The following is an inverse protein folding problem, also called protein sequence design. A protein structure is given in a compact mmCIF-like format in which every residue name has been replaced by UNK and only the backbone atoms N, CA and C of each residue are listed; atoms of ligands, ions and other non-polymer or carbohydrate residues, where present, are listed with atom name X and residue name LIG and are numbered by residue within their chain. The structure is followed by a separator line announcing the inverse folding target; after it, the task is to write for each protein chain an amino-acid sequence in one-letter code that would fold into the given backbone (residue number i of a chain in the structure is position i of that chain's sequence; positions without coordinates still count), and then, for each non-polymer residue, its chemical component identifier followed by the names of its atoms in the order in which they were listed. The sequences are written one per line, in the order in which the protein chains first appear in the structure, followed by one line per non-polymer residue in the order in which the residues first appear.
data_IF_613120118678
#
_entry.id   IF_613120118678
#
_cell.length_a   1.000
_cell.length_b   1.000
_cell.length_c   1.000
_cell.angle_alpha   90.00
_cell.angle_beta   90.00
_cell.angle_gamma   90.00
#
_symmetry.space_group_name_H-M   'P 1'
#
loop_
_entity.id
_entity.type
_entity.pdbx_description
1 polymer ?
#
# COMPACT_ATOMS: atom_id res chain seq x y z
N UNK A 1 -32.66 -2.36 5.47
CA UNK A 1 -32.27 -4.38 4.29
C UNK A 1 -31.12 -3.09 3.63
N UNK A 2 -30.12 -3.35 3.70
CA UNK A 2 -28.81 -3.57 3.05
C UNK A 2 -28.56 -4.56 1.77
N UNK A 3 -29.69 -5.56 1.72
CA UNK A 3 -29.47 -6.41 1.05
C UNK A 3 -28.99 -6.61 -0.55
N UNK A 4 -28.67 -5.51 -1.13
CA UNK A 4 -28.03 -5.14 -2.14
C UNK A 4 -26.84 -4.03 -2.25
N UNK A 5 -26.16 -3.96 -1.08
CA UNK A 5 -24.92 -3.15 -1.37
C UNK A 5 -23.93 -3.95 -1.06
N UNK A 6 -22.92 -3.50 -2.03
CA UNK A 6 -21.60 -4.62 -2.43
C UNK A 6 -20.43 -3.79 -1.68
N UNK A 7 -20.16 -4.56 -0.79
CA UNK A 7 -19.06 -4.42 0.45
C UNK A 7 -17.62 -4.53 -0.30
N UNK A 8 -16.72 -3.83 -0.40
CA UNK A 8 -15.28 -3.95 -1.13
C UNK A 8 -14.56 -4.15 0.30
N UNK A 9 -13.98 -4.92 0.78
CA UNK A 9 -12.92 -5.13 1.84
C UNK A 9 -11.59 -4.81 0.92
N UNK A 10 -10.91 -3.56 1.61
CA UNK A 10 -9.74 -3.01 0.98
C UNK A 10 -8.56 -4.09 1.17
N UNK A 11 -8.34 -4.59 2.46
CA UNK A 11 -7.26 -5.86 3.05
C UNK A 11 -7.45 -6.90 2.19
N UNK A 12 -8.65 -7.62 1.66
CA UNK A 12 -8.95 -8.87 0.81
C UNK A 12 -8.81 -8.43 -0.87
N UNK A 13 -8.96 -7.68 -1.18
CA UNK A 13 -8.48 -7.43 -2.51
C UNK A 13 -6.95 -7.12 -2.73
N UNK A 14 -6.50 -5.64 -1.75
CA UNK A 14 -4.62 -6.33 -1.72
C UNK A 14 -4.45 -7.40 -1.69
N UNK A 15 -4.65 -8.13 -1.06
CA UNK A 15 -4.13 -10.19 -0.47
C UNK A 15 -4.54 -10.70 -2.06
N UNK A 16 -5.60 -10.55 -2.33
CA UNK A 16 -5.84 -11.39 -3.74
C UNK A 16 -4.85 -10.33 -4.52
N UNK A 17 -4.52 -9.47 -4.97
CA UNK A 17 -3.32 -9.17 -5.93
C UNK A 17 -2.13 -9.11 -5.35
N UNK A 18 -1.47 -9.38 -4.24
CA UNK A 18 -0.56 -9.65 -4.06
C UNK A 18 -0.27 -11.77 -4.32
N UNK A 19 -1.65 -12.13 -4.15
CA UNK A 19 -1.63 -13.51 -4.74
C UNK A 19 -1.57 -13.88 -5.91
N UNK A 20 -2.27 -13.58 -6.86
CA UNK A 20 -2.09 -13.11 -8.41
C UNK A 20 -0.78 -13.00 -8.95
N UNK A 21 0.32 -12.28 -8.15
CA UNK A 21 1.36 -12.20 -8.96
C UNK A 21 2.64 -12.90 -7.66
N UNK A 22 2.04 -14.17 -7.24
CA UNK A 22 3.15 -14.75 -6.34
C UNK A 22 3.99 -14.40 -5.42
N UNK A 23 3.68 -13.25 -4.77
CA UNK A 23 4.32 -12.20 -3.68
C UNK A 23 4.36 -13.15 -2.66
N UNK A 24 5.36 -13.60 -1.84
CA UNK A 24 5.94 -14.68 -0.83
C UNK A 24 5.96 -13.64 0.21
N UNK A 25 6.62 -12.13 0.08
CA UNK A 25 6.92 -11.44 1.20
C UNK A 25 6.59 -10.32 1.08
N UNK A 26 5.76 -9.19 1.49
CA UNK A 26 5.06 -8.03 1.74
C UNK A 26 5.16 -6.59 2.33
N UNK A 27 5.95 -5.92 2.11
CA UNK A 27 6.73 -4.74 2.85
C UNK A 27 5.14 -4.61 2.92
N UNK A 28 5.06 -3.51 4.08
CA UNK A 28 3.36 -2.91 5.02
C UNK A 28 4.03 -1.71 5.43
N UNK A 29 3.72 -0.32 4.43
CA UNK A 29 3.88 1.06 4.53
C UNK A 29 2.29 1.17 5.59
N UNK A 30 2.13 1.15 6.52
CA UNK A 30 0.65 1.56 7.05
C UNK A 30 0.99 2.36 8.73
N UNK A 31 -0.26 3.20 9.22
CA UNK A 31 -0.24 3.85 10.49
C UNK A 31 -0.15 2.71 12.05
N UNK A 32 0.37 2.58 12.42
CA UNK A 32 0.59 2.40 14.38
C UNK A 32 -0.83 1.66 14.28
N UNK A 33 -2.32 2.26 14.29
CA UNK A 33 -2.96 1.93 14.24
C UNK A 33 -3.64 0.31 13.29
N UNK A 34 -3.27 0.80 12.22
CA UNK A 34 -3.47 -0.49 10.94
C UNK A 34 -2.35 -1.46 11.40
N UNK A 35 -1.48 -1.25 12.04
CA UNK A 35 -0.46 -2.46 12.13
C UNK A 35 -0.84 -3.00 13.65
N UNK A 36 -1.31 -2.21 14.92
CA UNK A 36 -1.78 -2.63 15.94
C UNK A 36 -3.06 -3.57 15.77
N UNK A 37 -3.84 -2.85 14.60
CA UNK A 37 -4.94 -3.84 14.70
C UNK A 37 -4.73 -5.19 14.09
N UNK A 38 -3.97 -5.64 13.44
CA UNK A 38 -3.37 -6.91 12.94
C UNK A 38 -4.21 -7.31 11.66
N UNK A 39 -5.30 -6.40 11.02
CA UNK A 39 -5.93 -6.77 10.12
C UNK A 39 -4.81 -7.13 8.72
N UNK A 40 -4.10 -6.32 8.18
CA UNK A 40 -3.16 -6.94 7.02
C UNK A 40 -2.28 -7.99 7.28
N UNK A 41 -1.98 -8.04 8.66
CA UNK A 41 -0.79 -9.24 9.50
C UNK A 41 -1.53 -10.43 9.14
N UNK A 42 -2.62 -10.54 9.71
CA UNK A 42 -3.59 -11.81 9.85
C UNK A 42 -4.45 -12.15 8.31
N UNK A 43 -4.69 -11.57 7.43
CA UNK A 43 -5.08 -11.82 6.20
C UNK A 43 -4.20 -11.85 4.87
N UNK A 44 -3.04 -11.54 5.28
CA UNK A 44 -1.46 -11.83 4.39
C UNK A 44 -0.91 -13.33 4.56
N UNK A 45 -0.94 -13.65 6.17
CA UNK A 45 -0.76 -15.05 6.87
C UNK A 45 -1.41 -16.05 6.49
N UNK A 46 -2.65 -15.60 6.82
CA UNK A 46 -3.94 -17.01 5.74
C UNK A 46 -3.75 -17.40 4.62
N UNK A 47 -3.13 -15.99 3.75
CA UNK A 47 -3.01 -16.33 2.37
C UNK A 47 -1.37 -16.95 2.06
N UNK A 48 -0.72 -17.09 2.80
CA UNK A 48 0.68 -17.68 2.70
C UNK A 48 1.42 -16.90 2.78
N UNK A 49 1.44 -15.17 3.02
CA UNK A 49 2.25 -14.44 2.62
C UNK A 49 2.83 -13.65 4.34
N UNK A 50 4.21 -13.25 4.02
CA UNK A 50 5.14 -12.81 4.83
C UNK A 50 5.07 -11.71 5.00
N UNK A 51 4.56 -11.43 6.17
CA UNK A 51 4.55 -9.42 6.17
C UNK A 51 5.74 -9.00 6.93
N UNK A 52 6.06 -7.97 6.09
CA UNK A 52 7.62 -7.06 6.64
C UNK A 52 7.22 -6.04 7.31
N UNK A 53 7.43 -5.48 8.22
CA UNK A 53 7.25 -4.34 8.95
C UNK A 53 8.08 -3.79 9.27
N UNK A 54 8.19 -2.14 8.99
CA UNK A 54 9.46 -1.03 9.42
C UNK A 54 9.74 -1.52 10.98
N UNK A 55 11.02 -1.41 11.03
CA UNK A 55 11.30 -1.39 12.62
C UNK A 55 10.92 -0.05 13.28
N UNK A 56 10.91 -0.43 14.93
CA UNK A 56 10.49 0.33 15.64
C UNK A 56 10.38 1.98 15.91
N UNK A 57 11.91 2.35 15.11
CA UNK A 57 12.89 3.63 14.81
C UNK A 57 12.17 4.06 13.62
N UNK A 58 12.08 2.78 12.69
CA UNK A 58 11.44 3.45 11.37
C UNK A 58 9.76 3.51 10.77
N UNK A 59 9.36 2.81 12.25
CA UNK A 59 8.08 2.70 11.98
C UNK A 59 7.51 4.50 12.75
N UNK A 60 8.00 4.53 13.90
CA UNK A 60 7.84 6.23 14.21
C UNK A 60 8.21 6.95 13.27
N UNK A 61 9.42 7.08 12.42
CA UNK A 61 9.44 8.06 11.12
C UNK A 61 8.56 7.96 10.65
N UNK A 62 7.95 6.64 9.91
CA UNK A 62 6.76 6.76 9.11
C UNK A 62 5.66 7.37 9.75
N UNK A 63 5.46 7.59 10.78
CA UNK A 63 4.07 7.90 11.63
C UNK A 63 4.34 9.60 11.73
N UNK A 64 5.46 9.94 11.80
CA UNK A 64 5.77 10.93 11.72
C UNK A 64 5.75 11.89 10.23
N UNK A 65 6.39 11.52 9.14
CA UNK A 65 6.11 11.46 7.81
C UNK A 65 4.67 11.63 7.56
N UNK A 66 4.02 10.65 7.64
CA UNK A 66 2.37 10.78 7.44
C UNK A 66 1.71 12.01 8.39
N UNK A 67 2.20 12.27 9.70
CA UNK A 67 1.75 13.57 9.91
C UNK A 67 1.93 14.91 9.37
N UNK A 68 2.98 14.83 8.64
CA UNK A 68 3.55 16.07 7.78
C UNK A 68 2.72 16.25 6.60
N UNK A 69 2.48 15.29 5.96
CA UNK A 69 1.87 14.99 4.52
C UNK A 69 0.19 15.64 5.31
N UNK A 70 -0.07 14.98 6.07
CA UNK A 70 -1.99 15.47 6.72
C UNK A 70 -1.50 17.04 7.02
N UNK A 71 -0.30 17.57 7.28
CA UNK A 71 -0.31 18.92 7.57
C UNK A 71 0.06 19.79 6.46
N UNK A 72 -0.18 19.65 5.62
CA UNK A 72 0.40 19.56 4.24
C UNK A 72 2.40 20.85 4.24
N UNK A 73 2.84 19.78 4.78
CA UNK A 73 3.95 20.10 5.06
C UNK A 73 4.94 19.34 4.24
N UNK A 74 6.19 19.32 3.66
CA UNK A 74 6.93 19.08 2.87
C UNK A 74 7.17 17.89 3.21
N UNK A 75 7.24 16.24 2.84
CA UNK A 75 7.39 15.11 3.90
C UNK A 75 9.36 15.10 3.74
N UNK A 76 9.68 14.53 4.73
CA UNK A 76 10.96 13.91 4.31
C UNK A 76 11.34 12.62 3.91
N UNK A 77 11.49 12.88 2.50
CA UNK A 77 12.33 11.90 1.55
C UNK A 77 13.18 11.15 1.59
N UNK A 78 14.42 11.76 2.76
CA UNK A 78 15.30 10.93 2.99
C UNK A 78 15.00 9.47 3.60
N UNK A 79 14.05 10.25 5.17
CA UNK A 79 13.77 8.80 5.98
C UNK A 79 12.81 8.21 5.43
N UNK A 80 11.87 8.29 4.22
CA UNK A 80 11.24 7.53 3.84
C UNK A 80 12.10 6.52 2.86
N UNK A 81 13.10 7.09 2.03
CA UNK A 81 13.84 6.15 1.70
C UNK A 81 14.82 4.86 2.10
N UNK A 82 14.91 5.23 3.57
CA UNK A 82 15.50 4.44 4.62
C UNK A 82 14.48 3.39 4.82
N UNK A 83 13.35 3.97 5.49
CA UNK A 83 12.11 2.69 5.46
C UNK A 83 12.11 1.99 4.36
N UNK A 84 11.85 2.46 2.73
CA UNK A 84 11.92 1.67 1.82
C UNK A 84 12.79 0.56 1.88
N UNK A 85 14.25 1.03 1.86
CA UNK A 85 15.67 0.17 1.60
C UNK A 85 15.41 -1.20 3.40
N UNK A 86 14.78 -0.48 4.31
CA UNK A 86 14.71 -1.46 5.12
C UNK A 86 13.83 -2.66 4.89
N UNK A 87 12.46 -2.14 4.46
CA UNK A 87 11.61 -3.40 3.77
C UNK A 87 12.27 -4.35 2.81
N UNK A 88 12.68 -3.54 1.73
CA UNK A 88 13.56 -4.08 0.70
C UNK A 88 14.71 -5.22 1.07
N UNK A 89 15.49 -4.64 2.33
CA UNK A 89 16.24 -5.22 2.45
C UNK A 89 16.06 -6.60 3.49
N UNK A 90 14.92 -6.63 4.59
CA UNK A 90 14.00 -7.55 4.49
C UNK A 90 13.33 -8.53 4.15
N UNK A 91 13.40 -8.33 2.81
CA UNK A 91 13.03 -9.34 1.64
C UNK A 91 11.61 -8.93 0.99
N UNK A 92 11.50 -7.79 1.29
CA UNK A 92 10.17 -7.35 0.64
C UNK A 92 10.33 -7.88 -1.05
N UNK A 93 9.21 -8.17 -1.67
CA UNK A 93 9.04 -8.14 -2.89
C UNK A 93 8.64 -7.11 -3.64
N UNK A 94 7.21 -7.06 -2.82
CA UNK A 94 6.38 -5.87 -3.14
C UNK A 94 6.41 -5.11 -1.77
N UNK A 95 5.90 -3.65 -1.84
CA UNK A 95 6.18 -3.02 -1.12
C UNK A 95 3.93 -2.58 -0.87
N UNK A 96 2.89 -2.50 0.31
CA UNK A 96 1.84 -2.51 0.02
C UNK A 96 2.34 -0.72 0.75
N UNK A 97 1.41 -0.09 -0.04
CA UNK A 97 0.91 1.49 0.69
C UNK A 97 -0.57 1.24 0.75
N UNK A 98 -0.73 1.04 2.58
CA UNK A 98 -1.40 0.97 3.65
C UNK A 98 -2.32 2.12 3.87
N UNK A 99 -1.79 3.21 3.34
CA UNK A 99 -2.02 4.61 3.95
C UNK A 99 -2.62 5.81 2.66
N UNK A 100 -3.49 6.39 3.10
CA UNK A 100 -3.73 7.11 2.44
C UNK A 100 -2.56 8.55 2.11
N UNK A 101 -2.08 8.67 3.01
CA UNK A 101 -1.10 10.16 2.86
C UNK A 101 0.28 8.93 1.74
N UNK A 102 0.40 7.86 2.32
CA UNK A 102 1.49 7.47 1.32
C UNK A 102 1.29 7.27 0.07
N UNK A 103 0.19 6.80 -0.61
CA UNK A 103 -0.50 6.69 -1.80
C UNK A 103 -0.44 8.02 -2.59
N UNK A 104 -0.63 9.38 -1.79
CA UNK A 104 -0.42 10.93 -2.27
C UNK A 104 0.64 11.07 -2.51
N UNK A 105 1.79 10.69 -1.46
CA UNK A 105 3.23 10.73 -1.61
C UNK A 105 3.81 10.11 -3.11
N UNK A 106 3.47 8.96 -2.79
CA UNK A 106 4.03 8.14 -4.29
C UNK A 106 3.20 8.67 -5.55
N UNK A 107 2.22 8.96 -5.86
CA UNK A 107 1.84 10.07 -6.80
C UNK A 107 2.34 10.95 -7.36
N UNK A 108 2.93 11.91 -6.47
CA UNK A 108 3.39 13.12 -6.39
C UNK A 108 5.06 12.60 -6.50
N UNK A 109 5.56 12.09 -5.97
CA UNK A 109 7.00 12.20 -6.13
C UNK A 109 7.72 11.33 -6.74
N UNK A 110 6.81 9.92 -7.37
CA UNK A 110 7.20 8.70 -8.26
C UNK A 110 8.51 8.77 -7.03
N UNK A 111 8.09 7.87 -6.19
CA UNK A 111 9.43 7.56 -4.58
C UNK A 111 9.94 6.40 -5.58
N UNK A 112 11.40 5.87 -5.52
CA UNK A 112 11.87 5.01 -6.09
C UNK A 112 11.97 4.00 -5.06
N UNK A 113 11.63 2.86 -5.55
CA UNK A 113 11.85 1.92 -4.63
C UNK A 113 12.75 0.41 -5.76
N UNK A 114 13.38 -0.49 -5.19
CA UNK A 114 13.94 -1.47 -5.94
C UNK A 114 12.83 -2.65 -6.13
N UNK A 115 11.62 -2.59 -5.25
CA UNK A 115 10.48 -3.11 -5.60
C UNK A 115 9.61 -2.60 -6.21
N UNK A 116 8.22 -3.24 -6.79
CA UNK A 116 6.88 -2.23 -7.47
C UNK A 116 6.20 -2.59 -5.68
N UNK A 117 5.36 -1.21 -6.34
CA UNK A 117 4.23 -1.46 -5.47
C UNK A 117 2.86 -1.62 -5.67
N UNK A 118 2.20 -2.21 -5.07
CA UNK A 118 0.63 -2.35 -4.63
C UNK A 118 -0.14 -1.55 -3.63
N UNK A 119 -0.86 -0.34 -4.19
CA UNK A 119 -1.65 0.93 -3.72
C UNK A 119 -2.93 0.36 -3.28
N UNK A 120 -3.59 0.26 -2.46
CA UNK A 120 -4.23 -0.26 -1.62
C UNK A 120 -5.69 0.87 -2.03
N UNK A 121 -5.61 2.14 -1.99
CA UNK A 121 -6.19 3.03 -2.99
C UNK A 121 -6.89 2.78 -4.18
N UNK A 122 -5.26 2.66 -4.75
CA UNK A 122 -5.91 1.97 -6.28
C UNK A 122 -6.61 0.76 -6.48
N UNK A 123 -6.27 -0.16 -5.63
CA UNK A 123 -7.38 -1.13 -5.71
C UNK A 123 -8.92 -1.05 -5.69
N UNK A 124 -8.90 -0.44 -4.53
CA UNK A 124 -10.04 -0.19 -4.09
C UNK A 124 -11.12 0.29 -5.13
N UNK A 125 -10.53 1.78 -5.87
CA UNK A 125 -11.05 2.49 -6.83
C UNK A 125 -11.15 1.86 -7.81
N UNK A 126 -10.16 0.95 -8.67
CA UNK A 126 -10.61 -0.07 -9.57
C UNK A 126 -11.63 -1.31 -9.55
N UNK A 127 -12.04 -1.67 -8.26
CA UNK A 127 -12.78 -2.98 -7.68
C UNK A 127 -14.71 -2.23 -7.97
N UNK A 128 -14.59 -0.49 -7.66
CA UNK A 128 -15.38 0.30 -7.33
C UNK A 128 -15.90 0.73 -8.50
N UNK A 129 -14.93 1.29 -9.36
CA UNK A 129 -14.88 1.30 -10.93
C UNK A 129 -15.71 0.07 -12.27
N UNK A 130 -15.20 -1.13 -11.57
CA UNK A 130 -15.68 -2.53 -11.96
C UNK A 130 -17.24 -2.75 -11.83
N UNK A 131 -17.43 -2.80 -10.66
CA UNK A 131 -18.76 -2.99 -10.11
C UNK A 131 -19.84 -2.04 -10.52
N UNK A 132 -19.60 -0.66 -10.97
CA UNK A 132 -20.40 0.14 -12.08
C UNK A 132 -20.74 -0.09 -13.34
N UNK A 133 -20.12 -0.71 -13.77
CA UNK A 133 -19.76 -1.81 -15.18
C UNK A 133 -18.99 -1.02 -15.86
N UNK A 134 -17.95 0.25 -15.52
CA UNK A 134 -17.14 0.76 -15.66
C UNK A 134 -15.80 0.08 -16.11
N UNK A 135 -14.98 0.84 -17.17
CA UNK A 135 -13.27 0.47 -17.29
C UNK A 135 -12.47 1.65 -16.85
N UNK A 136 -11.34 1.04 -15.89
CA UNK A 136 -10.19 1.64 -15.61
C UNK A 136 -9.62 2.87 -17.05
N UNK A 137 -9.50 4.21 -17.20
CA UNK A 137 -9.03 4.95 -17.81
C UNK A 137 -7.60 4.42 -18.69
N UNK A 138 -7.44 3.80 -19.89
CA UNK A 138 -6.30 3.38 -20.57
C UNK A 138 -4.83 4.50 -19.92
N UNK A 139 -5.04 5.51 -19.71
CA UNK A 139 -4.48 6.26 -19.77
C UNK A 139 -3.51 6.28 -18.16
N UNK A 140 -4.43 6.17 -16.97
CA UNK A 140 -4.27 5.87 -15.73
C UNK A 140 -3.57 4.36 -15.75
N UNK A 141 -3.59 3.69 -16.53
CA UNK A 141 -3.01 2.46 -16.72
C UNK A 141 -1.82 2.22 -16.94
N UNK A 142 -1.23 3.69 -18.04
CA UNK A 142 -0.18 3.98 -19.02
C UNK A 142 1.10 4.20 -17.61
N UNK A 143 0.27 5.45 -17.19
CA UNK A 143 0.81 6.20 -15.82
C UNK A 143 1.47 5.42 -15.03
N UNK A 144 0.29 4.34 -14.30
CA UNK A 144 0.78 3.60 -13.76
C UNK A 144 2.09 2.64 -13.85
N UNK A 145 2.13 2.06 -15.04
CA UNK A 145 3.04 1.46 -15.62
C UNK A 145 4.57 2.31 -15.59
N UNK A 146 4.16 3.44 -15.57
CA UNK A 146 5.91 4.25 -15.76
C UNK A 146 6.42 5.03 -14.33
N UNK A 147 5.43 4.59 -13.08
CA UNK A 147 5.54 5.18 -11.64
C UNK A 147 6.04 3.28 -10.60
N UNK A 148 5.51 1.97 -11.85
CA UNK A 148 6.38 0.94 -11.42
C UNK A 148 7.93 0.42 -12.03
#
# INVERSE_FOLDING_TARGET
ELSHAVLFNMVELTVQSLKAQNIKKAGLLATDGTIAGGVFKESLKNAGIESVLPGALSQKSLMALIYRIKAGKEPDMAAFNRILQELVSGGAERIVLGCTEISILNLKEKCPCAVPYTDCMELLAEAAVAACGGQVAQKWRQMRKSIN
#
